data_IF_731738650200
#
_entry.id   IF_731738650200
#
_cell.length_a   1.000
_cell.length_b   1.000
_cell.length_c   1.000
_cell.angle_alpha   90.00
_cell.angle_beta   90.00
_cell.angle_gamma   90.00
#
_symmetry.space_group_name_H-M   'P 1'
#
loop_
_entity.id
_entity.type
_entity.pdbx_description
1 polymer ?
#
# COMPACT_ATOMS: atom_id res chain seq x y z
N UNK A 1 -16.89 9.09 -9.16
CA UNK A 1 -17.19 8.10 -8.43
C UNK A 1 -16.65 6.54 -8.51
N UNK A 2 -15.62 6.33 -7.85
CA UNK A 2 -14.86 4.88 -7.41
C UNK A 2 -15.54 3.93 -7.27
N UNK A 3 -15.67 2.84 -7.92
CA UNK A 3 -16.03 1.49 -7.16
C UNK A 3 -14.79 0.64 -7.42
N UNK A 4 -15.34 -0.32 -6.66
CA UNK A 4 -14.41 -1.49 -6.03
C UNK A 4 -14.61 -2.62 -6.21
N UNK A 5 -13.97 -3.65 -7.02
CA UNK A 5 -14.63 -4.80 -7.85
C UNK A 5 -13.25 -6.14 -7.05
N UNK A 6 -14.06 -6.97 -6.44
CA UNK A 6 -13.56 -8.25 -6.42
C UNK A 6 -12.95 -9.18 -7.66
N UNK A 7 -11.74 -9.21 -8.14
CA UNK A 7 -11.20 -10.46 -9.23
C UNK A 7 -10.67 -11.29 -8.60
N UNK A 8 -11.02 -12.59 -8.24
CA UNK A 8 -10.12 -12.74 -7.33
C UNK A 8 -10.17 -13.06 -6.35
N UNK A 9 -8.25 -13.10 -6.01
CA UNK A 9 -7.60 -12.64 -4.69
C UNK A 9 -7.10 -10.68 -4.42
N UNK A 10 -7.32 -10.18 -6.33
CA UNK A 10 -7.63 -9.14 -6.09
C UNK A 10 -8.98 -8.00 -6.26
N UNK A 11 -8.17 -7.09 -5.62
CA UNK A 11 -9.48 -5.71 -5.75
C UNK A 11 -8.95 -4.82 -6.29
N UNK A 12 -9.82 -4.57 -7.23
CA UNK A 12 -9.80 -3.24 -8.20
C UNK A 12 -10.26 -2.11 -8.25
N UNK A 13 -10.21 -1.33 -7.98
CA UNK A 13 -10.61 0.23 -8.06
C UNK A 13 -10.27 1.15 -9.19
N UNK A 14 -11.92 1.22 -9.92
CA UNK A 14 -12.22 1.63 -11.44
C UNK A 14 -13.24 2.97 -11.01
N UNK A 15 -12.70 4.00 -11.84
CA UNK A 15 -13.32 4.81 -12.23
C UNK A 15 -14.33 4.80 -13.57
N UNK A 16 -15.76 4.97 -12.93
CA UNK A 16 -16.37 3.94 -14.48
C UNK A 16 -15.69 2.90 -15.29
N UNK A 17 -15.45 2.83 -16.21
CA UNK A 17 -14.60 1.62 -17.02
C UNK A 17 -13.06 1.69 -16.96
N UNK A 18 -13.05 2.58 -16.28
CA UNK A 18 -11.26 2.88 -16.20
C UNK A 18 -10.29 1.94 -15.05
N UNK A 19 -10.06 1.25 -14.61
CA UNK A 19 -9.02 0.60 -14.08
C UNK A 19 -8.37 1.38 -13.29
N UNK A 20 -7.99 2.09 -11.99
CA UNK A 20 -7.18 2.75 -11.67
C UNK A 20 -6.07 2.25 -10.86
N UNK A 21 -6.42 1.51 -9.51
CA UNK A 21 -5.56 0.99 -9.33
C UNK A 21 -6.11 -0.95 -8.87
N UNK A 22 -4.69 -1.78 -8.85
CA UNK A 22 -5.34 -3.54 -8.19
C UNK A 22 -4.10 -3.65 -7.50
N UNK A 23 -4.85 -4.32 -6.15
CA UNK A 23 -4.63 -4.77 -4.86
C UNK A 23 -4.81 -6.00 -4.89
N UNK A 24 -3.40 -6.87 -4.81
CA UNK A 24 -3.40 -8.67 -5.29
C UNK A 24 -2.64 -8.78 -3.49
N UNK A 25 -3.80 -9.58 -3.20
CA UNK A 25 -3.51 -9.98 -1.36
C UNK A 25 -2.98 -11.47 -1.36
N UNK A 26 -2.13 -11.73 -0.50
CA UNK A 26 -1.83 -13.20 -0.65
C UNK A 26 -0.63 -13.10 0.51
N UNK A 27 -1.51 -14.45 1.39
CA UNK A 27 -0.64 -14.92 2.76
C UNK A 27 0.16 -15.89 2.57
N UNK A 28 1.41 -15.71 2.71
CA UNK A 28 2.42 -16.44 2.87
C UNK A 28 3.89 -16.80 3.70
N UNK A 29 3.76 -17.71 4.74
CA UNK A 29 4.32 -17.90 6.12
C UNK A 29 4.19 -17.12 6.96
N UNK A 30 2.68 -16.57 7.13
CA UNK A 30 2.17 -15.50 8.34
C UNK A 30 2.52 -14.03 8.21
N UNK A 31 2.43 -13.83 6.83
CA UNK A 31 2.59 -12.58 6.07
C UNK A 31 1.97 -12.44 5.14
N UNK A 32 1.11 -10.93 5.12
CA UNK A 32 0.25 -10.69 3.92
C UNK A 32 1.11 -10.16 3.13
N UNK A 33 0.99 -10.46 1.94
CA UNK A 33 1.76 -9.86 0.30
C UNK A 33 0.69 -9.46 -0.19
N UNK A 34 0.69 -7.77 -0.30
CA UNK A 34 0.14 -7.46 -1.00
C UNK A 34 0.65 -6.60 -1.86
N UNK A 35 0.19 -7.03 -3.46
CA UNK A 35 1.15 -6.18 -4.60
C UNK A 35 0.30 -5.29 -5.33
N UNK A 36 0.65 -4.21 -5.26
CA UNK A 36 -0.32 -3.29 -5.49
C UNK A 36 0.16 -2.56 -7.20
N UNK A 37 -0.51 -2.56 -7.72
CA UNK A 37 0.02 -2.29 -9.62
C UNK A 37 -0.98 -1.20 -10.06
N UNK A 38 -0.67 0.24 -10.37
CA UNK A 38 -0.99 1.26 -11.18
C UNK A 38 -0.49 2.40 -10.39
N UNK A 39 -1.35 3.56 -10.54
CA UNK A 39 -0.32 5.25 -9.79
C UNK A 39 -1.20 5.54 -8.80
N UNK A 40 -1.02 5.38 -7.54
CA UNK A 40 -1.62 5.80 -6.46
C UNK A 40 -2.15 7.37 -5.94
N UNK A 41 -3.30 7.46 -6.77
CA UNK A 41 -3.44 9.06 -6.80
C UNK A 41 -4.37 9.93 -5.56
N UNK A 42 -4.44 10.33 -5.25
CA UNK A 42 -4.80 11.14 -4.15
C UNK A 42 -7.01 11.12 -4.03
N UNK A 43 -7.49 10.33 -5.54
CA UNK A 43 -8.68 9.77 -5.90
C UNK A 43 -8.61 8.13 -5.06
N UNK A 44 -7.63 7.41 -4.84
CA UNK A 44 -7.52 6.39 -4.59
C UNK A 44 -6.85 6.14 -3.07
N UNK A 45 -6.29 7.07 -2.77
CA UNK A 45 -5.27 7.39 -1.21
C UNK A 45 -6.42 6.31 -0.20
N UNK A 46 -7.96 7.04 -0.12
CA UNK A 46 -8.01 6.12 1.33
C UNK A 46 -8.64 4.66 0.99
N UNK A 47 -9.04 4.81 0.09
CA UNK A 47 -9.17 2.54 -0.55
C UNK A 47 -7.71 2.43 -0.35
N UNK A 48 -6.64 2.85 -0.47
CA UNK A 48 -5.52 2.20 -0.09
C UNK A 48 -5.34 1.79 1.08
N UNK A 49 -5.98 2.87 2.08
CA UNK A 49 -5.11 3.13 3.32
C UNK A 49 -6.15 2.16 3.96
N UNK A 50 -7.62 1.65 3.37
CA UNK A 50 -8.52 1.04 4.38
C UNK A 50 -8.02 -0.51 3.69
N UNK A 51 -7.36 -0.81 2.76
CA UNK A 51 -7.06 -2.25 2.80
C UNK A 51 -6.12 -2.16 3.60
N UNK A 52 -5.15 -1.59 3.60
CA UNK A 52 -4.06 -1.93 4.48
C UNK A 52 -4.04 -1.89 5.71
N UNK A 53 -5.25 -1.27 6.45
CA UNK A 53 -5.86 -1.75 7.84
C UNK A 53 -6.70 -2.92 8.14
N UNK A 54 -7.46 -3.20 6.56
CA UNK A 54 -8.01 -4.27 6.98
C UNK A 54 -6.82 -5.88 6.73
N UNK A 55 -5.68 -5.73 5.97
CA UNK A 55 -4.71 -6.68 5.75
C UNK A 55 -4.37 -6.76 7.18
N UNK A 56 -4.24 -5.83 8.35
CA UNK A 56 -3.48 -6.17 9.74
C UNK A 56 -4.75 -6.44 10.67
N UNK A 57 -5.88 -6.67 10.28
CA UNK A 57 -6.76 -7.45 11.05
C UNK A 57 -6.71 -8.39 10.58
N UNK A 58 -6.11 -9.26 9.82
CA UNK A 58 -5.93 -10.86 9.60
C UNK A 58 -4.31 -11.19 9.76
N UNK A 59 -3.34 -10.76 9.37
CA UNK A 59 -2.16 -10.49 9.84
C UNK A 59 -0.95 -9.47 10.51
N UNK A 60 -0.34 -10.12 11.39
CA UNK A 60 0.68 -9.21 12.34
C UNK A 60 1.55 -8.28 11.03
N UNK A 61 2.08 -9.35 9.70
CA UNK A 61 2.85 -8.69 9.34
C UNK A 61 2.55 -8.57 7.92
N UNK A 62 2.78 -7.30 7.37
CA UNK A 62 2.46 -6.58 5.82
C UNK A 62 3.47 -6.54 4.95
N UNK A 63 3.33 -7.18 3.51
CA UNK A 63 4.48 -6.33 3.04
C UNK A 63 4.23 -6.11 1.97
N UNK A 64 3.99 -5.25 1.51
CA UNK A 64 3.43 -4.29 0.54
C UNK A 64 4.60 -4.06 -0.54
N UNK A 65 4.22 -4.44 -1.26
CA UNK A 65 5.00 -4.58 -2.83
C UNK A 65 4.85 -3.60 -3.54
N UNK A 66 5.74 -2.48 -3.93
CA UNK A 66 5.52 -1.19 -4.71
C UNK A 66 5.67 -1.77 -6.15
N UNK A 67 6.47 -2.25 -6.80
CA UNK A 67 7.34 -2.83 -7.88
C UNK A 67 6.70 -2.23 -9.06
N UNK A 68 5.07 -2.43 -9.15
CA UNK A 68 4.10 -2.12 -10.23
C UNK A 68 3.84 -1.00 -10.10
N UNK A 69 3.80 0.33 -8.92
CA UNK A 69 3.23 1.51 -8.92
C UNK A 69 4.65 2.23 -9.09
N UNK A 70 3.71 3.16 -10.23
CA UNK A 70 4.85 3.94 -11.26
C UNK A 70 4.70 5.59 -10.60
N UNK A 71 3.61 6.28 -9.55
CA UNK A 71 3.39 7.38 -9.11
C UNK A 71 2.20 6.85 -7.82
N UNK A 72 3.10 7.70 -6.71
CA UNK A 72 2.28 7.50 -5.51
C UNK A 72 2.40 9.16 -4.94
N UNK A 73 1.10 9.41 -4.77
CA UNK A 73 0.59 10.82 -4.08
C UNK A 73 1.11 11.16 -2.80
N UNK A 74 0.89 12.63 -2.25
CA UNK A 74 1.64 12.61 -0.61
C UNK A 74 0.79 12.41 -0.08
N UNK A 75 -0.74 12.24 -0.45
CA UNK A 75 -1.58 12.13 0.28
C UNK A 75 -1.40 10.24 1.00
N UNK A 76 -1.48 9.77 0.04
CA UNK A 76 -1.11 8.54 -0.35
C UNK A 76 0.16 7.77 1.23
N UNK A 77 1.27 8.26 0.36
CA UNK A 77 2.47 8.43 1.59
C UNK A 77 1.73 8.98 3.02
N UNK A 78 1.38 9.65 3.05
CA UNK A 78 0.75 10.20 4.92
C UNK A 78 -0.43 8.97 5.28
N UNK A 79 -1.02 8.45 4.13
CA UNK A 79 -1.73 7.18 4.82
C UNK A 79 -0.97 5.98 5.30
N UNK A 80 0.31 5.37 4.64
CA UNK A 80 1.10 4.96 5.09
C UNK A 80 1.82 5.14 6.20
N UNK A 81 2.33 6.65 6.51
CA UNK A 81 2.53 7.09 7.87
C UNK A 81 1.53 7.02 8.82
N UNK A 82 0.62 6.76 8.92
CA UNK A 82 -0.63 6.69 9.86
C UNK A 82 -0.79 5.43 10.14
N UNK A 83 -0.76 4.75 9.21
CA UNK A 83 -0.95 3.05 9.44
C UNK A 83 0.65 2.66 10.17
N UNK A 84 1.48 3.03 9.85
CA UNK A 84 2.73 2.83 10.71
C UNK A 84 2.99 3.47 11.87
N UNK A 85 2.10 4.55 12.16
CA UNK A 85 1.91 5.07 13.66
C UNK A 85 1.15 4.39 14.56
N UNK A 86 -0.38 3.84 14.18
CA UNK A 86 -1.03 2.90 14.16
C UNK A 86 -0.54 1.61 14.65
N UNK A 87 0.36 0.93 13.65
CA UNK A 87 0.78 -0.54 14.21
C UNK A 87 2.19 -0.25 15.08
N UNK A 88 2.76 0.50 15.41
CA UNK A 88 4.27 1.23 16.04
C UNK A 88 3.12 0.71 17.57
N UNK A 89 2.22 0.63 18.03
CA UNK A 89 1.57 0.63 19.44
C UNK A 89 1.26 -0.89 19.67
N UNK A 90 1.87 -1.56 18.34
CA UNK A 90 1.39 -3.06 18.96
C UNK A 90 2.78 -3.86 18.23
N UNK A 91 3.73 -4.02 19.76
CA UNK A 91 5.03 -4.82 19.16
C UNK A 91 5.23 -5.48 18.11
N UNK A 92 3.68 -6.38 18.13
CA UNK A 92 4.08 -7.51 17.36
C UNK A 92 3.43 -7.64 15.56
N UNK A 93 3.41 -6.08 15.51
CA UNK A 93 2.71 -5.61 13.98
C UNK A 93 4.03 -5.07 12.97
N UNK A 94 4.51 -5.59 11.75
CA UNK A 94 4.99 -4.97 11.35
C UNK A 94 4.32 -4.65 10.13
N UNK A 95 5.26 -3.18 9.15
CA UNK A 95 4.57 -3.08 7.90
C UNK A 95 5.96 -2.82 6.87
N UNK A 96 6.27 -3.66 6.23
CA UNK A 96 7.32 -3.98 5.43
C UNK A 96 7.31 -3.07 3.81
N UNK A 97 8.25 -2.16 3.30
CA UNK A 97 7.79 -1.83 2.06
C UNK A 97 8.86 -2.42 1.43
N UNK A 98 8.68 -3.18 0.25
CA UNK A 98 9.46 -3.52 -0.77
C UNK A 98 9.26 -3.41 -2.47
N UNK A 99 10.30 -3.35 -2.97
CA UNK A 99 10.22 -3.25 -4.54
C UNK A 99 9.67 -1.89 -5.15
N UNK A 100 10.00 -1.18 -4.13
CA UNK A 100 9.83 0.32 -5.35
C UNK A 100 10.62 0.26 -5.90
N UNK A 101 10.33 1.14 -7.33
CA UNK A 101 11.17 1.72 -8.63
C UNK A 101 12.08 2.97 -7.86
N UNK A 102 13.27 3.62 -8.77
CA UNK A 102 13.78 4.12 -8.19
C UNK A 102 12.83 5.64 -8.79
N UNK A 103 12.19 5.89 -9.43
CA UNK A 103 11.33 7.16 -9.06
C UNK A 103 10.37 7.17 -7.84
N UNK A 104 9.72 6.04 -7.50
CA UNK A 104 9.21 5.80 -6.28
C UNK A 104 9.88 6.00 -5.10
N UNK A 105 10.57 5.52 -4.97
CA UNK A 105 12.01 5.85 -4.02
C UNK A 105 12.48 7.16 -3.43
N UNK A 106 12.69 8.15 -4.94
CA UNK A 106 12.69 9.20 -5.01
C UNK A 106 11.76 9.88 -4.93
N UNK A 107 10.55 9.76 -4.87
CA UNK A 107 9.42 10.84 -4.42
C UNK A 107 9.25 10.22 -2.64
N UNK A 108 9.53 9.12 -2.21
CA UNK A 108 9.63 9.16 -0.45
C UNK A 108 10.85 9.89 -0.09
N UNK A 109 11.75 9.67 -0.74
CA UNK A 109 12.82 10.95 -0.11
C UNK A 109 12.82 12.39 -0.19
N UNK A 110 11.87 13.05 -1.23
CA UNK A 110 11.80 14.29 -1.50
C UNK A 110 10.54 14.88 -0.20
N UNK A 111 9.51 13.69 0.13
CA UNK A 111 8.84 13.86 0.92
C UNK A 111 9.50 13.87 2.20
N UNK A 112 10.50 13.66 3.10
CA UNK A 112 11.24 13.56 3.82
C UNK A 112 10.44 11.65 4.73
N UNK A 113 10.05 10.94 3.94
CA UNK A 113 8.98 9.84 4.90
C UNK A 113 9.97 8.74 4.72
N UNK A 114 10.83 8.54 3.73
CA UNK A 114 12.18 7.24 4.08
C UNK A 114 12.71 6.94 5.36
N UNK A 115 12.94 7.53 5.92
CA UNK A 115 13.31 7.51 7.61
C UNK A 115 12.17 6.94 8.16
N UNK A 116 11.45 7.22 8.22
CA UNK A 116 10.20 6.78 8.69
C UNK A 116 9.61 5.01 8.65
N UNK A 117 9.92 5.05 7.30
CA UNK A 117 9.15 3.54 6.96
C UNK A 117 9.99 2.51 7.17
N UNK A 118 9.75 1.06 7.06
CA UNK A 118 10.69 -0.15 7.16
C UNK A 118 10.67 -0.33 5.75
N UNK A 119 12.06 -0.11 5.07
CA UNK A 119 11.73 -0.40 3.23
C UNK A 119 13.11 -1.18 3.28
N UNK A 120 12.39 -2.35 2.53
CA UNK A 120 13.74 -3.41 2.09
C UNK A 120 13.59 -3.43 0.66
N UNK A 121 15.07 -3.03 0.39
CA UNK A 121 15.41 -3.28 -1.42
C UNK A 121 15.15 -4.10 -2.07
#
# INVERSE_FOLDING_TARGET
MNTRRMNGDTLEVLNGDTLIISLSEKIVDNAMHIIVSGEIKNEVAHEFEDELMAAFSVCNIVKLDLSKVTYIASIAMRALLSVQQIIDENDDASLVIIGMSSEVKEMFETSGFLDILNIED
#
